data_IF_761581894701
#
_entry.id   IF_761581894701
#
_cell.length_a   1.000
_cell.length_b   1.000
_cell.length_c   1.000
_cell.angle_alpha   90.00
_cell.angle_beta   90.00
_cell.angle_gamma   90.00
#
_symmetry.space_group_name_H-M   'P 1'
#
loop_
_entity.id
_entity.type
_entity.pdbx_description
1 polymer ?
#
# COMPACT_ATOMS: atom_id res chain seq x y z
N UNK A 1 6.99 -3.13 -12.84
CA UNK A 1 6.13 -3.66 -13.01
C UNK A 1 5.17 -3.67 -13.86
N UNK A 2 4.47 -4.78 -14.44
CA UNK A 2 3.43 -4.45 -15.85
C UNK A 2 2.14 -3.50 -15.32
N UNK A 3 1.03 -2.87 -16.13
CA UNK A 3 0.44 -2.33 -16.36
C UNK A 3 -1.10 -3.65 -15.10
N UNK A 4 -0.71 -4.57 -15.83
CA UNK A 4 -1.99 -5.44 -15.41
C UNK A 4 -1.38 -7.06 -14.36
N UNK A 5 0.17 -6.48 -14.02
CA UNK A 5 0.64 -7.40 -12.98
C UNK A 5 0.43 -7.14 -11.62
N UNK A 6 -0.11 -8.45 -11.10
CA UNK A 6 -0.10 -8.18 -9.24
C UNK A 6 0.99 -7.78 -8.38
N UNK A 7 0.75 -6.75 -7.92
CA UNK A 7 2.43 -6.11 -6.79
C UNK A 7 3.08 -7.24 -6.46
N UNK A 8 2.11 -8.30 -5.70
CA UNK A 8 3.20 -9.52 -5.37
C UNK A 8 3.70 -10.52 -6.03
N UNK A 9 2.98 -10.94 -7.22
CA UNK A 9 4.09 -11.29 -8.62
C UNK A 9 4.93 -10.88 -8.93
N UNK A 10 5.43 -9.31 -8.67
CA UNK A 10 6.25 -8.10 -9.58
C UNK A 10 7.69 -8.06 -8.18
N UNK A 11 7.28 -8.00 -6.76
CA UNK A 11 7.76 -8.31 -5.80
C UNK A 11 8.33 -9.30 -5.19
N UNK A 12 7.72 -10.68 -5.29
CA UNK A 12 8.52 -12.45 -5.30
C UNK A 12 9.50 -11.81 -6.68
N UNK A 13 9.47 -11.79 -7.81
CA UNK A 13 10.92 -11.30 -8.71
C UNK A 13 11.54 -10.91 -8.77
N UNK A 14 11.28 -9.82 -7.89
CA UNK A 14 11.92 -8.65 -7.52
C UNK A 14 13.06 -9.14 -6.54
N UNK A 15 12.53 -9.98 -5.10
CA UNK A 15 12.99 -10.57 -3.99
C UNK A 15 13.64 -11.59 -4.40
N UNK A 16 13.74 -12.43 -5.56
CA UNK A 16 14.59 -13.97 -5.76
C UNK A 16 15.58 -13.02 -6.49
N UNK A 17 15.93 -11.87 -7.11
CA UNK A 17 16.51 -11.34 -7.59
C UNK A 17 17.64 -10.72 -6.77
N UNK A 18 17.41 -9.81 -5.53
CA UNK A 18 17.58 -9.67 -4.27
C UNK A 18 18.50 -10.37 -3.66
N UNK A 19 17.81 -11.47 -3.60
CA UNK A 19 18.42 -12.63 -2.82
C UNK A 19 19.08 -13.48 -3.58
N UNK A 20 19.52 -13.52 -4.82
CA UNK A 20 20.89 -13.84 -5.50
C UNK A 20 21.74 -12.99 -5.62
N UNK A 21 21.91 -11.68 -5.69
CA UNK A 21 22.56 -10.79 -5.50
C UNK A 21 23.29 -10.60 -3.55
N UNK A 22 22.40 -11.03 -2.71
CA UNK A 22 23.01 -11.53 -1.51
C UNK A 22 24.08 -12.87 -1.72
N UNK A 23 23.68 -13.92 -2.02
CA UNK A 23 24.22 -14.59 -2.13
C UNK A 23 25.85 -15.42 -2.98
N UNK A 24 25.76 -13.99 -3.98
CA UNK A 24 27.09 -13.49 -4.79
C UNK A 24 27.57 -12.35 -3.99
N UNK A 25 27.46 -12.11 -2.88
CA UNK A 25 28.31 -11.21 -1.61
C UNK A 25 27.94 -10.07 -1.94
N UNK A 26 27.48 -9.32 -2.98
CA UNK A 26 26.53 -7.89 -2.90
C UNK A 26 25.24 -7.77 -1.73
N UNK A 27 25.54 -7.12 -0.85
CA UNK A 27 24.08 -7.02 0.25
C UNK A 27 23.73 -5.53 -0.48
N UNK A 28 22.66 -5.68 -1.23
CA UNK A 28 21.98 -4.52 -1.25
C UNK A 28 21.42 -4.09 0.34
N UNK A 29 21.54 -2.77 0.27
CA UNK A 29 20.50 -2.21 1.63
C UNK A 29 19.21 -1.56 1.38
N UNK A 30 18.20 -1.99 1.93
CA UNK A 30 16.89 -1.86 1.90
C UNK A 30 16.49 -0.50 1.53
N UNK A 31 16.94 0.33 1.73
CA UNK A 31 17.02 1.53 1.02
C UNK A 31 16.75 2.12 -0.35
N UNK A 32 17.80 1.10 -1.15
CA UNK A 32 18.47 1.40 -2.58
C UNK A 32 16.69 0.13 -3.12
N UNK A 33 16.32 -1.06 -2.10
CA UNK A 33 15.28 -2.11 -2.40
C UNK A 33 13.98 -0.94 -2.63
N UNK A 34 13.82 -0.40 -1.43
CA UNK A 34 12.56 0.51 -1.20
C UNK A 34 12.45 1.65 -2.67
N UNK A 35 13.53 2.41 -2.57
CA UNK A 35 13.37 3.25 -4.00
C UNK A 35 13.90 2.45 -5.02
N UNK A 36 13.87 1.85 -5.17
CA UNK A 36 13.64 0.57 -6.41
C UNK A 36 12.60 0.27 -7.14
N UNK A 37 11.09 -0.59 -5.99
CA UNK A 37 10.02 -0.35 -5.75
C UNK A 37 9.00 0.95 -6.20
N UNK A 38 9.63 1.88 -5.62
CA UNK A 38 8.61 2.87 -5.61
C UNK A 38 8.74 3.33 -7.25
N UNK A 39 9.90 3.43 -7.90
CA UNK A 39 10.58 3.93 -8.92
C UNK A 39 10.01 3.12 -10.08
N UNK A 40 9.68 1.68 -9.74
CA UNK A 40 8.80 0.48 -10.97
C UNK A 40 7.52 0.26 -10.72
N UNK A 41 6.85 1.06 -10.03
CA UNK A 41 5.30 1.24 -10.06
C UNK A 41 4.84 1.89 -10.93
N UNK A 42 3.36 1.20 -11.54
CA UNK A 42 2.59 1.74 -12.73
C UNK A 42 2.14 3.16 -12.27
N UNK A 43 1.58 3.78 -12.86
CA UNK A 43 1.31 5.43 -12.89
C UNK A 43 -0.43 5.25 -11.78
N UNK A 44 -0.82 3.98 -12.10
CA UNK A 44 -1.84 3.79 -10.61
C UNK A 44 -1.81 3.78 -9.06
N UNK A 45 -0.50 3.99 -8.92
CA UNK A 45 -0.18 4.05 -7.86
C UNK A 45 0.21 5.27 -7.11
N UNK A 46 0.73 5.85 -8.45
CA UNK A 46 1.04 7.62 -8.34
C UNK A 46 0.95 8.41 -6.69
N UNK A 47 -0.55 8.22 -6.85
CA UNK A 47 -1.08 8.75 -5.41
C UNK A 47 -0.97 8.15 -4.11
N UNK A 48 0.13 7.08 -4.19
CA UNK A 48 0.60 6.33 -3.20
C UNK A 48 1.42 6.15 -2.90
N UNK A 49 2.40 5.98 -4.14
CA UNK A 49 3.88 7.07 -3.79
C UNK A 49 4.51 8.29 -3.28
N UNK A 50 3.45 9.42 -4.14
CA UNK A 50 3.78 10.77 -3.45
C UNK A 50 3.65 10.92 -2.10
N UNK A 51 2.22 10.22 -1.73
CA UNK A 51 2.34 10.18 -0.26
C UNK A 51 3.20 9.83 0.89
N UNK A 52 3.68 8.54 0.07
CA UNK A 52 5.03 8.34 0.93
C UNK A 52 6.03 8.95 0.65
N UNK A 53 6.27 9.51 -0.02
CA UNK A 53 7.83 10.33 -0.45
C UNK A 53 7.35 11.84 0.41
N UNK A 54 6.08 12.27 0.60
CA UNK A 54 5.79 13.47 1.61
C UNK A 54 6.19 12.97 2.73
N UNK A 55 5.52 12.04 2.94
CA UNK A 55 4.88 11.73 4.41
C UNK A 55 5.72 10.61 4.97
N UNK A 56 7.10 9.89 4.52
CA UNK A 56 7.79 9.05 5.23
C UNK A 56 8.99 8.91 4.32
N UNK A 57 10.03 8.76 5.97
CA UNK A 57 11.27 9.01 5.18
C UNK A 57 12.09 7.46 4.35
N UNK A 58 11.99 7.50 3.43
CA UNK A 58 12.27 6.27 2.47
C UNK A 58 13.53 5.51 2.38
N UNK A 59 14.45 6.47 3.00
CA UNK A 59 16.18 6.06 3.34
C UNK A 59 15.67 4.56 4.51
N UNK A 60 14.89 5.33 5.92
CA UNK A 60 14.95 4.55 6.91
C UNK A 60 13.71 3.40 6.96
N UNK A 61 12.90 3.24 6.09
CA UNK A 61 11.58 2.50 5.91
C UNK A 61 12.23 1.21 5.43
N UNK A 62 11.48 -0.08 6.46
CA UNK A 62 11.45 -1.29 5.86
C UNK A 62 10.78 -1.67 4.91
N UNK A 63 11.74 -2.55 3.90
CA UNK A 63 11.16 -3.11 3.01
C UNK A 63 9.86 -3.93 2.66
N UNK A 64 9.55 -4.33 4.04
CA UNK A 64 8.64 -5.45 4.76
C UNK A 64 7.50 -4.40 4.77
N UNK A 65 7.75 -3.19 5.72
CA UNK A 65 6.16 -2.12 5.91
C UNK A 65 5.82 -1.40 4.36
N UNK A 66 6.81 -1.06 3.84
CA UNK A 66 6.34 -1.11 2.12
C UNK A 66 5.87 -1.71 1.57
N UNK A 67 5.69 -3.12 1.22
CA UNK A 67 5.72 -4.03 1.17
C UNK A 67 3.96 -4.48 1.34
N UNK A 68 3.43 -4.38 2.46
CA UNK A 68 2.36 -4.23 3.17
C UNK A 68 1.57 -3.14 2.61
N UNK A 69 2.19 -1.80 2.54
CA UNK A 69 1.36 -0.73 2.10
C UNK A 69 0.79 -1.00 1.06
N UNK A 70 1.68 -1.44 0.22
CA UNK A 70 1.52 -1.16 -1.09
C UNK A 70 0.53 -2.39 -1.60
N UNK A 71 0.40 -3.60 -1.12
CA UNK A 71 -0.42 -4.88 -1.22
C UNK A 71 -1.53 -4.08 -0.89
N UNK A 72 -1.76 -3.95 0.23
CA UNK A 72 -3.03 -3.32 1.34
C UNK A 72 -3.81 -2.20 0.14
N UNK A 73 -3.04 -1.61 -0.38
CA UNK A 73 -3.36 -0.60 -1.57
C UNK A 73 -3.78 -0.80 -2.77
N UNK A 74 -3.64 -2.20 -3.06
CA UNK A 74 -3.78 -2.73 -4.40
C UNK A 74 -5.40 -3.43 -4.03
N UNK A 75 -5.29 -3.99 -3.20
CA UNK A 75 -6.42 -4.96 -2.73
C UNK A 75 -7.44 -3.85 -2.52
N UNK A 76 -7.91 -2.77 -2.01
CA UNK A 76 -8.31 -1.49 -2.14
C UNK A 76 -8.84 -1.18 -3.42
N UNK A 77 -7.90 -0.86 -4.16
CA UNK A 77 -8.55 -0.43 -5.14
C UNK A 77 -8.76 -1.25 -6.14
N UNK A 78 -9.05 -2.88 -6.20
CA UNK A 78 -9.67 -4.12 -7.15
C UNK A 78 -10.70 -4.22 -5.93
N UNK A 79 -11.08 -3.90 -4.84
CA UNK A 79 -12.36 -3.69 -4.17
C UNK A 79 -13.17 -3.26 -4.91
N UNK A 80 -14.76 -3.24 -5.14
CA UNK A 80 -15.73 -2.57 -5.53
C UNK A 80 -16.30 -1.59 -4.90
N UNK A 81 -15.87 -0.18 -4.64
CA UNK A 81 -16.31 1.00 -3.76
C UNK A 81 -17.90 0.61 -4.10
N UNK A 82 -18.63 -0.15 -2.84
CA UNK A 82 -20.08 -0.51 -3.05
C UNK A 82 -20.44 -0.94 -1.83
N UNK A 83 -20.28 0.08 -0.59
CA UNK A 83 -21.09 -0.74 0.49
C UNK A 83 -21.11 1.11 1.10
N UNK A 84 -22.03 2.05 0.58
CA UNK A 84 -22.72 2.84 1.45
C UNK A 84 -23.69 2.32 2.81
N UNK A 85 -22.98 2.46 3.52
CA UNK A 85 -23.50 2.35 4.63
C UNK A 85 -24.48 3.34 5.74
N UNK A 86 -25.63 3.52 5.06
CA UNK A 86 -26.28 4.90 5.27
C UNK A 86 -26.73 4.15 7.07
N UNK A 87 -26.49 5.85 7.61
CA UNK A 87 -26.40 5.71 8.75
C UNK A 87 -27.94 5.98 9.07
N UNK A 88 -28.74 5.31 9.16
CA UNK A 88 -30.43 5.68 9.75
C UNK A 88 -30.44 6.79 11.62
N UNK A 89 -30.54 7.45 11.11
CA UNK A 89 -30.83 8.59 12.48
C UNK A 89 -32.19 7.91 12.98
N UNK A 90 -32.33 7.76 14.49
CA UNK A 90 -33.19 7.45 14.75
C UNK A 90 -33.74 8.39 15.50
N UNK A 91 -34.86 9.14 15.53
CA UNK A 91 -35.87 10.09 16.16
C UNK A 91 -36.27 9.86 17.12
N UNK A 92 -36.10 9.49 18.49
CA UNK A 92 -36.50 9.55 19.74
C UNK A 92 -36.93 10.47 20.14
N UNK A 93 -38.06 10.64 20.25
CA UNK A 93 -39.34 12.11 20.50
C UNK A 93 -39.22 11.12 22.05
N UNK A 94 -38.84 12.71 22.51
CA UNK A 94 -38.85 13.01 24.14
C UNK A 94 -40.45 13.43 24.44
N UNK A 95 -41.24 12.41 24.41
CA UNK A 95 -42.48 13.09 25.25
C UNK A 95 -42.27 13.38 26.39
N UNK A 96 -41.98 14.54 26.99
CA UNK A 96 -42.89 15.29 28.40
C UNK A 96 -43.73 15.24 28.32
N UNK A 97 -44.29 14.11 29.05
CA UNK A 97 -45.72 14.26 29.75
C UNK A 97 -45.55 15.13 31.01
N UNK A 98 -45.64 16.28 31.23
CA UNK A 98 -45.76 16.80 32.45
C UNK A 98 -47.00 16.46 32.94
N UNK A 99 -47.00 16.59 34.07
CA UNK A 99 -47.85 16.38 35.34
C UNK A 99 -49.74 17.40 34.92
#
# INVERSE_FOLDING_TARGET
MEENEMFMDFYTRLNDIVNSMWGLGDKIPESKVCAKILRSLPERFNSKVTAIQELRDTDNMRVEELVGSLQTYELNFKAPKGKSIALKSSKCISQENFV
#
